data_IF_471223312670
#
_entry.id   IF_471223312670
#
_cell.length_a   1.000
_cell.length_b   1.000
_cell.length_c   1.000
_cell.angle_alpha   90.00
_cell.angle_beta   90.00
_cell.angle_gamma   90.00
#
_symmetry.space_group_name_H-M   'P 1'
#
loop_
_entity.id
_entity.type
_entity.pdbx_description
1 polymer ?
#
# COMPACT_ATOMS: atom_id res chain seq x y z
N UNK A 1 -5.75 -2.25 6.63
CA UNK A 1 -4.63 -2.35 7.90
C UNK A 1 -5.36 -3.98 9.06
N UNK A 2 -4.52 -4.54 9.12
CA UNK A 2 -4.99 -5.12 10.71
C UNK A 2 -3.73 -5.12 11.89
N UNK A 3 -4.97 -4.85 12.77
CA UNK A 3 -4.28 -4.17 14.45
C UNK A 3 -4.45 -4.99 15.50
N UNK A 4 -3.44 -5.17 16.14
CA UNK A 4 -4.01 -5.49 17.50
C UNK A 4 -3.40 -4.61 18.09
N UNK A 5 -4.85 -4.02 19.26
CA UNK A 5 -4.77 -2.83 19.63
C UNK A 5 -4.55 -1.83 18.63
N UNK A 6 -3.93 -0.79 19.00
CA UNK A 6 -3.67 0.28 18.42
C UNK A 6 -2.41 0.34 17.53
N UNK A 7 -1.87 -1.25 17.45
CA UNK A 7 -0.37 -1.53 16.86
C UNK A 7 -0.86 -2.61 15.20
N UNK A 8 -0.50 -1.63 13.83
CA UNK A 8 -0.49 -2.18 12.93
C UNK A 8 0.47 -3.10 12.44
N UNK A 9 0.09 -4.39 12.61
CA UNK A 9 0.48 -5.95 12.34
C UNK A 9 0.60 -6.24 11.31
N UNK A 10 -0.14 -6.20 9.98
CA UNK A 10 -0.14 -6.27 8.52
C UNK A 10 -1.11 -5.68 8.15
N UNK A 11 -0.98 -5.38 6.56
CA UNK A 11 -1.70 -5.02 5.48
C UNK A 11 -2.39 -6.20 4.38
N UNK A 12 -3.69 -5.60 4.06
CA UNK A 12 -4.52 -5.91 2.65
C UNK A 12 -4.42 -5.18 2.01
N UNK A 13 -3.91 -4.94 0.94
CA UNK A 13 -3.92 -4.09 -0.46
C UNK A 13 -5.38 -5.28 -1.48
N UNK A 14 -6.13 -4.44 -1.75
CA UNK A 14 -6.99 -4.97 -2.74
C UNK A 14 -7.12 -4.44 -3.95
N UNK A 15 -7.43 -5.17 -5.02
CA UNK A 15 -7.39 -4.79 -6.41
C UNK A 15 -8.50 -5.08 -7.24
N UNK A 16 -9.12 -4.13 -8.38
CA UNK A 16 -10.03 -4.37 -8.70
C UNK A 16 -10.22 -6.43 -8.97
N UNK A 17 -11.72 -6.49 -9.15
CA UNK A 17 -11.94 -8.25 -9.09
C UNK A 17 -11.55 -8.40 -10.47
N UNK A 18 -11.00 -9.70 -10.57
CA UNK A 18 -9.85 -10.42 -11.73
C UNK A 18 -8.86 -9.37 -12.25
N UNK A 19 -8.45 -8.85 -11.35
CA UNK A 19 -6.82 -8.41 -11.85
C UNK A 19 -6.36 -9.60 -11.52
N UNK A 20 -5.37 -9.51 -13.20
CA UNK A 20 -4.65 -10.60 -13.30
C UNK A 20 -2.92 -10.62 -13.13
N UNK A 21 -2.82 -9.29 -12.26
CA UNK A 21 -1.32 -8.82 -11.73
C UNK A 21 -1.40 -8.82 -10.21
N UNK A 22 -1.74 -9.70 -9.21
CA UNK A 22 -1.66 -9.68 -8.36
C UNK A 22 -0.18 -9.81 -7.85
N UNK A 23 0.61 -10.13 -8.34
CA UNK A 23 2.39 -9.94 -8.21
C UNK A 23 3.41 -8.59 -8.89
N UNK A 24 2.68 -8.01 -9.88
CA UNK A 24 3.02 -6.79 -10.27
C UNK A 24 3.92 -6.91 -11.39
N UNK A 25 3.86 -7.95 -12.23
CA UNK A 25 4.75 -8.23 -13.09
C UNK A 25 4.29 -8.22 -14.75
N UNK A 26 3.24 -7.57 -14.81
CA UNK A 26 2.30 -7.22 -16.25
C UNK A 26 2.46 -5.94 -16.59
N UNK A 27 3.13 -5.45 -15.45
CA UNK A 27 3.06 -3.72 -15.96
C UNK A 27 3.64 -2.96 -15.34
N UNK A 28 4.76 -2.04 -16.09
CA UNK A 28 6.21 -1.22 -15.02
C UNK A 28 5.55 -0.31 -13.77
N UNK A 29 4.15 -0.18 -14.25
CA UNK A 29 3.88 0.87 -13.64
C UNK A 29 3.02 0.02 -11.79
N UNK A 30 2.58 -0.88 -12.18
CA UNK A 30 2.46 -1.58 -10.99
C UNK A 30 3.54 -2.61 -9.67
N UNK A 31 4.62 -2.93 -11.28
CA UNK A 31 5.50 -3.63 -11.14
C UNK A 31 6.15 -2.32 -9.54
N UNK A 32 6.62 -0.94 -10.33
CA UNK A 32 6.82 -0.33 -9.02
C UNK A 32 6.10 0.18 -7.69
N UNK A 33 4.70 0.15 -8.47
CA UNK A 33 3.73 0.14 -7.03
C UNK A 33 4.22 -1.17 -5.98
N UNK A 34 4.17 -2.27 -6.39
CA UNK A 34 4.48 -3.51 -5.60
C UNK A 34 5.64 -3.43 -4.77
N UNK A 35 6.52 -3.30 -5.53
CA UNK A 35 7.80 -3.12 -5.31
C UNK A 35 8.32 -2.27 -4.17
N UNK A 36 7.22 -1.02 -4.34
CA UNK A 36 7.96 0.15 -2.76
C UNK A 36 6.93 -0.67 -1.88
N UNK A 37 5.46 -1.47 -2.07
CA UNK A 37 5.37 -1.91 -0.52
C UNK A 37 5.73 -2.64 -0.32
N UNK A 38 6.24 -4.17 -0.99
CA UNK A 38 6.90 -4.63 -0.76
C UNK A 38 8.21 -4.52 0.35
N UNK A 39 9.05 -3.28 -0.15
CA UNK A 39 10.09 -2.97 0.77
C UNK A 39 9.76 -2.11 1.85
N UNK A 40 8.39 -1.40 2.28
CA UNK A 40 7.85 -0.72 3.26
C UNK A 40 7.25 -1.22 4.51
N UNK A 41 6.65 -2.31 3.52
CA UNK A 41 5.66 -3.56 4.77
C UNK A 41 6.02 -4.41 4.84
N UNK A 42 6.52 -5.00 6.09
CA UNK A 42 7.16 -6.06 6.26
C UNK A 42 6.30 -7.75 5.98
N UNK A 43 4.75 -7.75 6.31
CA UNK A 43 3.74 -8.31 6.02
C UNK A 43 2.54 -7.62 5.25
N UNK A 44 2.25 -8.14 3.98
CA UNK A 44 1.08 -7.38 3.43
C UNK A 44 0.42 -8.82 1.97
N UNK A 45 -0.85 -9.11 2.21
CA UNK A 45 -1.41 -9.93 1.30
C UNK A 45 -1.83 -8.68 0.00
N UNK A 46 -2.22 -9.15 -1.29
CA UNK A 46 -2.43 -8.50 -2.40
C UNK A 46 -3.50 -9.67 -2.96
N UNK A 47 -4.82 -8.93 -3.12
CA UNK A 47 -6.06 -9.47 -3.33
C UNK A 47 -7.21 -9.38 -4.70
N UNK A 48 -7.50 -9.87 -5.21
CA UNK A 48 -8.71 -9.44 -6.11
C UNK A 48 -10.06 -9.78 -5.73
N UNK A 49 -10.15 -10.59 -4.43
CA UNK A 49 -11.20 -11.23 -3.32
C UNK A 49 -10.98 -12.55 -4.05
N UNK A 50 -10.64 -12.94 -5.16
CA UNK A 50 -10.65 -14.77 -5.15
C UNK A 50 -9.31 -15.05 -5.39
N UNK A 51 -8.13 -14.57 -5.41
CA UNK A 51 -6.93 -14.76 -4.87
C UNK A 51 -6.03 -14.05 -4.02
N UNK A 52 -5.53 -14.47 -3.17
CA UNK A 52 -4.48 -13.85 -2.18
C UNK A 52 -3.32 -14.30 -2.17
N UNK A 53 -2.49 -13.17 -2.46
CA UNK A 53 -0.72 -13.41 -2.02
C UNK A 53 -0.34 -12.88 -1.23
N UNK A 54 0.36 -13.57 -0.30
CA UNK A 54 1.29 -13.06 1.05
C UNK A 54 2.33 -13.13 0.86
N UNK A 55 3.14 -11.75 1.09
CA UNK A 55 4.27 -11.05 1.05
C UNK A 55 4.97 -10.74 2.28
N UNK A 56 5.86 -11.82 2.95
CA UNK A 56 6.63 -11.09 4.01
C UNK A 56 8.07 -10.84 3.94
N UNK A 57 8.35 -9.87 4.17
CA UNK A 57 10.00 -9.27 3.97
C UNK A 57 10.38 -8.97 2.76
N UNK A 58 8.92 -8.82 2.14
CA UNK A 58 9.70 -8.62 0.23
C UNK A 58 8.76 -10.17 -0.76
N UNK A 59 9.66 -11.03 0.30
CA UNK A 59 9.07 -12.02 -0.68
C UNK A 59 7.87 -13.14 -0.30
N UNK A 60 7.15 -13.51 -1.54
CA UNK A 60 5.92 -14.72 -1.36
C UNK A 60 6.12 -15.77 -0.59
N UNK A 61 5.31 -15.80 0.11
CA UNK A 61 5.71 -16.58 0.99
C UNK A 61 4.59 -17.80 0.92
N UNK A 62 3.25 -17.51 0.44
CA UNK A 62 2.02 -18.40 0.39
C UNK A 62 1.21 -17.44 -0.34
N UNK A 63 0.19 -18.18 -1.63
CA UNK A 63 -1.12 -17.67 -2.17
C UNK A 63 -2.09 -18.98 -2.02
N UNK A 64 -3.35 -18.29 -2.37
CA UNK A 64 -4.31 -19.10 -1.96
C UNK A 64 -5.26 -18.51 -3.08
N UNK A 65 -5.97 -19.46 -3.82
CA UNK A 65 -7.55 -19.05 -4.91
C UNK A 65 -8.62 -19.63 -4.25
N UNK A 66 -9.21 -19.29 -3.31
CA UNK A 66 -10.67 -19.29 -3.19
C UNK A 66 -11.84 -19.35 -4.27
N UNK A 67 -11.69 -18.41 -4.97
CA UNK A 67 -12.67 -18.28 -5.82
C UNK A 67 -12.09 -18.43 -7.07
N UNK A 68 -13.44 -18.22 -7.95
CA UNK A 68 -12.85 -18.20 -9.85
C UNK A 68 -13.92 -18.31 -10.63
N UNK A 69 -13.72 -17.25 -11.50
CA UNK A 69 -15.16 -16.85 -12.57
C UNK A 69 -15.22 -18.39 -13.98
N UNK A 70 -16.44 -18.56 -13.73
CA UNK A 70 -17.42 -19.58 -14.36
C UNK A 70 -18.21 -19.38 -15.09
N UNK A 71 -18.22 -19.16 -16.28
CA UNK A 71 -19.58 -19.17 -16.82
C UNK A 71 -20.50 -17.62 -16.00
N UNK A 72 -19.49 -16.79 -16.05
CA UNK A 72 -19.76 -15.10 -15.54
C UNK A 72 -20.37 -15.10 -14.08
N UNK A 73 -20.23 -16.14 -13.77
CA UNK A 73 -20.06 -16.22 -12.18
C UNK A 73 -19.38 -16.82 -11.31
N UNK A 74 -18.89 -15.92 -9.94
CA UNK A 74 -18.12 -16.69 -8.64
C UNK A 74 -18.37 -18.14 -8.34
N UNK A 75 -17.56 -18.65 -8.35
CA UNK A 75 -17.75 -20.19 -7.84
C UNK A 75 -16.38 -20.27 -6.66
N UNK A 76 -16.83 -20.48 -5.95
CA UNK A 76 -15.55 -21.04 -4.19
C UNK A 76 -15.14 -22.45 -5.30
N UNK A 77 -13.99 -22.47 -4.91
CA UNK A 77 -12.82 -22.96 -5.42
C UNK A 77 -13.10 -24.90 -5.03
N UNK A 78 -13.76 -24.76 -4.05
CA UNK A 78 -13.87 -26.30 -3.43
C UNK A 78 -13.01 -27.45 -3.06
N UNK A 79 -11.27 -26.72 -3.28
CA UNK A 79 -9.86 -27.28 -3.09
C UNK A 79 -9.93 -27.17 -1.72
N UNK A 80 -9.70 -28.05 -1.23
CA UNK A 80 -9.46 -27.76 0.32
C UNK A 80 -8.21 -27.37 0.50
N UNK A 81 -6.97 -27.91 -0.40
CA UNK A 81 -5.49 -27.55 0.05
C UNK A 81 -5.72 -26.17 -0.69
N UNK A 82 -6.42 -25.07 -1.05
CA UNK A 82 -6.45 -23.99 -1.31
C UNK A 82 -7.37 -23.25 0.25
N UNK A 83 -8.00 -23.79 0.51
CA UNK A 83 -9.01 -23.13 1.68
C UNK A 83 -7.91 -23.70 3.09
N UNK A 84 -6.81 -24.97 2.75
CA UNK A 84 -6.28 -24.63 3.93
C UNK A 84 -5.10 -23.54 3.66
N UNK A 85 -4.45 -23.49 2.70
CA UNK A 85 -3.89 -22.54 2.35
C UNK A 85 -4.09 -21.34 2.53
N UNK A 86 -5.08 -20.48 2.47
CA UNK A 86 -5.97 -19.87 3.03
C UNK A 86 -6.02 -19.03 4.17
N UNK A 87 -6.30 -20.34 5.17
CA UNK A 87 -6.40 -20.22 6.40
C UNK A 87 -5.23 -20.19 6.74
N UNK A 88 -4.05 -20.64 6.58
CA UNK A 88 -2.43 -19.98 6.42
C UNK A 88 -1.91 -19.10 6.46
N UNK A 89 -2.58 -18.71 5.62
CA UNK A 89 -2.48 -17.09 5.04
C UNK A 89 -2.97 -15.79 5.71
N UNK A 90 -4.23 -16.12 6.41
CA UNK A 90 -4.88 -15.35 7.50
C UNK A 90 -4.52 -15.59 8.61
N UNK A 91 -3.85 -16.74 9.38
CA UNK A 91 -3.29 -16.90 10.33
C UNK A 91 -1.89 -16.30 10.30
N UNK A 92 -1.41 -16.33 9.36
CA UNK A 92 -0.08 -15.64 9.30
C UNK A 92 -0.36 -13.89 9.28
N UNK A 93 -1.42 -13.53 8.80
CA UNK A 93 -1.51 -12.12 8.70
C UNK A 93 -2.32 -11.35 10.05
N UNK A 94 -2.67 -12.63 10.95
CA UNK A 94 -3.34 -12.35 12.09
C UNK A 94 -1.81 -12.46 13.00
N UNK A 95 -0.80 -13.02 13.17
CA UNK A 95 -0.33 -13.36 13.85
C UNK A 95 1.24 -11.99 13.83
N UNK A 96 1.08 -11.78 12.84
CA UNK A 96 2.24 -11.00 12.31
C UNK A 96 2.89 -10.11 13.37
N UNK A 97 3.79 -9.77 13.29
CA UNK A 97 4.99 -8.78 14.48
C UNK A 97 4.80 -7.37 13.37
N UNK A 98 5.12 -6.35 14.51
CA UNK A 98 5.60 -5.63 13.76
C UNK A 98 7.25 -5.30 13.53
N UNK A 99 8.01 -5.12 12.41
CA UNK A 99 9.49 -5.06 12.15
C UNK A 99 10.48 -4.17 13.71
N UNK A 100 10.59 -4.46 14.58
CA UNK A 100 11.48 -3.86 15.42
C UNK A 100 12.57 -3.17 14.62
N UNK A 101 12.18 -1.88 15.55
CA UNK A 101 13.30 -0.64 14.60
C UNK A 101 14.78 -0.68 15.78
N UNK A 102 15.51 -1.50 15.17
CA UNK A 102 16.68 -1.90 16.67
C UNK A 102 18.06 -0.85 16.04
N UNK A 103 18.19 0.12 14.91
CA UNK A 103 19.01 0.91 14.57
C UNK A 103 18.59 2.10 14.24
N UNK A 104 18.81 3.26 14.07
CA UNK A 104 18.83 4.55 13.22
C UNK A 104 19.11 4.58 11.80
N UNK A 105 19.57 3.38 11.20
CA UNK A 105 19.56 3.06 9.66
C UNK A 105 18.46 2.91 9.21
N UNK A 106 17.66 1.64 10.47
CA UNK A 106 17.26 0.99 9.78
C UNK A 106 15.62 1.81 10.05
N UNK A 107 15.71 2.64 10.78
CA UNK A 107 14.57 3.82 11.13
C UNK A 107 14.71 4.78 10.14
N UNK A 108 15.75 5.24 9.41
CA UNK A 108 15.71 5.54 8.18
C UNK A 108 15.11 5.41 6.95
N UNK A 109 15.73 4.01 6.29
CA UNK A 109 14.90 3.50 5.74
C UNK A 109 13.44 3.49 5.93
N UNK A 110 13.12 2.62 6.74
CA UNK A 110 11.75 2.45 7.02
C UNK A 110 10.80 3.63 6.63
N UNK A 111 11.16 4.93 7.28
CA UNK A 111 10.28 6.21 7.13
C UNK A 111 10.68 6.52 5.80
N UNK A 112 11.56 6.39 5.07
CA UNK A 112 11.92 7.06 3.35
C UNK A 112 10.97 5.99 3.04
N UNK A 113 10.76 4.84 3.00
CA UNK A 113 10.10 3.61 2.19
C UNK A 113 8.44 4.25 2.21
N UNK A 114 8.29 4.21 3.58
CA UNK A 114 7.24 4.79 3.55
C UNK A 114 5.99 6.23 3.53
N UNK A 115 7.51 6.74 3.07
CA UNK A 115 7.81 8.63 2.49
C UNK A 115 6.98 8.27 1.14
N UNK A 116 7.74 7.73 0.27
CA UNK A 116 8.02 6.59 -1.22
C UNK A 116 6.30 6.53 -1.54
N UNK A 117 5.36 5.83 -0.19
CA UNK A 117 4.36 4.84 -0.48
C UNK A 117 3.34 6.35 -0.50
N UNK A 118 3.61 7.26 0.50
CA UNK A 118 2.37 7.94 0.71
C UNK A 118 2.65 9.46 -0.47
N UNK A 119 3.52 9.35 -0.79
CA UNK A 119 4.46 10.71 -1.80
C UNK A 119 3.61 10.08 -3.07
N UNK A 120 3.48 8.58 -3.65
CA UNK A 120 2.87 7.83 -4.72
C UNK A 120 1.10 8.08 -4.76
N UNK A 121 0.88 8.16 -4.00
CA UNK A 121 -0.43 8.16 -3.18
C UNK A 121 -1.13 9.62 -3.84
N UNK A 122 -0.35 10.31 -2.91
CA UNK A 122 -0.41 12.07 -3.17
C UNK A 122 -0.62 12.15 -4.74
N UNK A 123 0.43 11.97 -5.27
CA UNK A 123 0.83 12.03 -6.96
C UNK A 123 -0.47 11.52 -7.31
N UNK A 124 -1.25 10.64 -7.10
CA UNK A 124 -2.04 10.21 -7.76
C UNK A 124 -3.57 11.03 -7.41
N UNK A 125 -3.61 11.41 -6.39
CA UNK A 125 -4.69 12.55 -6.09
C UNK A 125 -4.54 13.74 -6.61
N UNK A 126 -3.25 14.37 -6.89
CA UNK A 126 -2.93 15.22 -7.56
C UNK A 126 -3.34 15.47 -9.19
N UNK A 127 -3.29 14.16 -10.01
CA UNK A 127 -3.40 14.04 -11.26
C UNK A 127 -4.74 14.28 -11.59
N UNK A 128 -6.02 13.89 -10.52
CA UNK A 128 -7.29 13.69 -11.13
C UNK A 128 -7.68 15.57 -11.24
N UNK A 129 -8.61 15.19 -11.74
CA UNK A 129 -8.79 16.36 -12.43
C UNK A 129 -10.58 16.62 -12.76
N UNK A 130 -11.17 17.64 -11.92
CA UNK A 130 -12.66 17.37 -12.74
C UNK A 130 -13.42 16.96 -11.70
N UNK A 131 -14.61 16.70 -12.42
CA UNK A 131 -15.98 15.76 -11.51
C UNK A 131 -15.11 14.47 -10.65
N UNK A 132 -14.25 13.99 -10.83
CA UNK A 132 -13.51 12.75 -10.05
C UNK A 132 -12.60 12.95 -8.79
N UNK A 133 -12.34 14.21 -8.62
CA UNK A 133 -12.05 15.06 -7.35
C UNK A 133 -12.79 14.73 -6.19
N UNK A 134 -12.48 13.97 -5.44
CA UNK A 134 -13.09 13.67 -3.58
C UNK A 134 -12.70 15.53 -2.98
N UNK A 135 -13.36 15.40 -1.79
CA UNK A 135 -13.34 16.73 -1.10
C UNK A 135 -11.78 17.00 -0.60
N UNK A 136 -10.62 15.90 -0.17
CA UNK A 136 -9.94 15.86 0.06
C UNK A 136 -8.73 15.95 -0.94
N UNK A 137 -8.88 15.53 -2.10
CA UNK A 137 -8.16 15.92 -3.11
C UNK A 137 -8.07 17.48 -3.92
N UNK A 138 -9.40 17.83 -3.97
CA UNK A 138 -9.36 19.71 -3.74
C UNK A 138 -8.71 20.54 -2.89
N UNK A 139 -8.58 19.51 -0.88
CA UNK A 139 -7.96 20.35 -0.64
C UNK A 139 -6.53 20.14 -0.23
N UNK A 140 -6.04 19.18 -1.26
CA UNK A 140 -4.65 18.91 -1.49
C UNK A 140 -4.20 19.92 -2.47
N UNK A 141 -4.61 20.17 -3.49
CA UNK A 141 -4.32 21.20 -4.67
C UNK A 141 -4.65 22.27 -3.62
N UNK A 142 -5.61 22.96 -2.97
CA UNK A 142 -5.24 24.16 -2.27
C UNK A 142 -4.24 24.07 -1.33
N UNK A 143 -3.28 23.04 -0.94
CA UNK A 143 -2.40 23.44 -0.03
C UNK A 143 -1.21 23.41 -1.27
N UNK A 144 -1.07 22.56 -2.39
CA UNK A 144 0.02 23.08 -3.45
C UNK A 144 -0.15 24.57 -3.68
N UNK A 145 -1.12 25.37 -3.99
CA UNK A 145 -1.47 26.47 -4.59
C UNK A 145 -0.67 27.28 -3.65
N UNK A 146 -1.08 27.30 -2.26
CA UNK A 146 -0.55 28.02 -1.38
C UNK A 146 0.85 27.64 -1.35
N UNK A 147 1.55 26.29 -1.28
CA UNK A 147 3.00 26.35 -1.05
C UNK A 147 3.50 26.83 -2.55
N UNK A 148 3.03 27.00 -3.46
CA UNK A 148 3.23 27.45 -4.88
C UNK A 148 3.62 29.45 -4.60
N UNK A 149 2.35 29.81 -4.37
CA UNK A 149 2.12 31.23 -4.08
C UNK A 149 3.34 31.69 -2.94
N UNK A 150 3.39 30.84 -1.83
CA UNK A 150 4.18 31.76 -0.72
C UNK A 150 5.77 31.13 -0.25
N UNK A 151 5.75 30.07 -0.86
CA UNK A 151 7.44 29.33 -0.91
C UNK A 151 7.99 28.96 -2.03
N UNK A 152 7.59 27.95 -2.94
CA UNK A 152 8.33 27.68 -3.93
C UNK A 152 7.16 28.08 -5.10
N UNK A 153 7.70 28.72 -6.10
CA UNK A 153 6.91 29.61 -7.00
C UNK A 153 6.77 28.37 -8.11
N UNK A 154 7.80 27.88 -8.82
CA UNK A 154 8.22 26.38 -10.00
C UNK A 154 7.93 25.20 -9.40
N UNK A 155 7.26 24.91 -7.84
CA UNK A 155 7.24 23.50 -7.90
C UNK A 155 6.19 22.66 -8.68
N UNK A 156 6.89 21.71 -9.17
CA UNK A 156 5.55 20.36 -9.30
C UNK A 156 4.71 19.83 -8.38
N UNK A 157 3.97 19.28 -9.24
CA UNK A 157 3.27 18.05 -8.43
C UNK A 157 3.72 17.08 -7.92
N UNK A 158 4.24 16.38 -8.63
CA UNK A 158 5.85 15.95 -7.82
C UNK A 158 6.59 15.98 -6.72
N UNK A 159 7.35 16.91 -6.88
CA UNK A 159 8.23 17.48 -5.53
C UNK A 159 6.89 17.88 -4.79
N UNK A 160 5.80 18.09 -4.90
CA UNK A 160 5.20 18.53 -3.45
C UNK A 160 4.55 17.70 -2.90
N UNK A 161 3.67 16.33 -3.70
CA UNK A 161 3.92 14.95 -3.26
C UNK A 161 5.24 14.24 -2.32
N UNK A 162 6.22 14.67 -2.95
CA UNK A 162 7.42 14.02 -2.30
C UNK A 162 7.80 14.67 -0.78
N UNK A 163 8.12 16.19 -0.63
CA UNK A 163 8.15 16.86 0.29
C UNK A 163 6.85 16.68 1.12
N UNK A 164 5.54 16.67 1.08
CA UNK A 164 4.68 16.84 1.85
C UNK A 164 4.65 15.34 2.38
N UNK A 165 4.65 14.67 1.66
CA UNK A 165 4.77 13.14 2.37
C UNK A 165 6.24 13.09 3.01
N UNK A 166 6.96 13.65 2.94
CA UNK A 166 8.27 13.15 4.12
C UNK A 166 8.22 14.12 5.14
N UNK A 167 7.35 15.40 5.00
CA UNK A 167 7.13 15.83 6.21
C UNK A 167 5.88 15.66 7.01
N UNK A 168 5.14 14.71 6.61
CA UNK A 168 4.01 14.22 7.11
C UNK A 168 5.06 12.79 8.16
N UNK A 169 5.38 11.96 7.60
CA UNK A 169 6.27 11.10 7.95
C UNK A 169 7.22 11.65 9.37
N UNK A 170 7.90 12.45 9.14
CA UNK A 170 8.70 12.86 10.07
C UNK A 170 7.92 13.28 10.83
N UNK A 171 7.11 14.26 10.97
CA UNK A 171 6.43 14.75 11.67
C UNK A 171 5.34 13.93 12.71
N UNK A 172 4.79 12.71 11.93
CA UNK A 172 4.27 11.63 12.85
C UNK A 172 5.32 11.34 13.77
N UNK A 173 6.41 10.98 13.27
CA UNK A 173 7.97 10.47 14.05
C UNK A 173 7.92 11.22 15.39
N UNK A 174 8.25 12.24 14.99
CA UNK A 174 9.08 13.75 16.39
C UNK A 174 7.18 13.62 17.46
N UNK A 175 6.12 13.34 16.29
CA UNK A 175 5.23 13.82 17.42
C UNK A 175 4.79 12.17 18.65
N UNK A 176 5.75 11.66 18.12
CA UNK A 176 5.16 9.98 19.43
C UNK A 176 7.06 10.04 19.89
N UNK A 177 7.96 11.01 20.09
CA UNK A 177 9.17 10.77 20.76
C UNK A 177 8.24 11.63 22.42
#
# INVERSE_FOLDING_TARGET
ELRKGETIISFIETKDLFDKDLRGENNKVHKEQFDRYKKAINTIAFTDYLEFVLYEKGEETLSAKIAEQKDGHIVPTGDEKQISAFTKLLSKLIEAKPQPINSARILAETLAAKAKVIAAILSIALSKAGTNQTKEDKDLHIKLDAFKKFLVHDMTEEQFADFYAQTIVYGMFIARI
#
